data_IF_080161495406
#
_entry.id   IF_080161495406
#
_cell.length_a   1.000
_cell.length_b   1.000
_cell.length_c   1.000
_cell.angle_alpha   90.00
_cell.angle_beta   90.00
_cell.angle_gamma   90.00
#
_symmetry.space_group_name_H-M   'P 1'
#
loop_
_entity.id
_entity.type
_entity.pdbx_description
1 polymer ?
#
# COMPACT_ATOMS: atom_id res chain seq x y z
N UNK A 1 -10.73 16.10 -10.56
CA UNK A 1 -11.38 15.77 -9.36
C UNK A 1 -10.92 14.49 -8.68
N UNK A 2 -10.86 14.17 -7.52
CA UNK A 2 -10.10 13.56 -6.36
C UNK A 2 -11.30 12.54 -6.28
N UNK A 3 -10.77 10.98 -6.07
CA UNK A 3 -11.95 9.99 -5.65
C UNK A 3 -11.78 9.64 -4.03
N UNK A 4 -10.80 10.33 -3.14
CA UNK A 4 -10.72 10.66 -2.01
C UNK A 4 -12.26 11.26 -1.38
N UNK A 5 -12.71 10.66 -0.06
CA UNK A 5 -14.15 11.01 0.44
C UNK A 5 -13.48 11.49 1.63
N UNK A 6 -12.34 11.22 2.04
CA UNK A 6 -11.93 11.79 3.63
C UNK A 6 -10.91 12.94 3.43
N UNK A 7 -10.97 13.77 3.76
CA UNK A 7 -9.49 14.18 4.03
C UNK A 7 -8.02 13.58 4.91
N UNK A 8 -6.84 13.46 4.85
CA UNK A 8 -6.13 12.84 5.29
C UNK A 8 -4.78 13.84 4.19
N UNK A 9 -3.50 13.24 5.60
CA UNK A 9 -2.28 13.68 4.84
C UNK A 9 -1.07 12.36 5.08
N UNK A 10 -0.45 12.33 4.41
CA UNK A 10 0.68 11.15 4.37
C UNK A 10 0.87 10.89 6.05
N UNK A 11 1.57 12.09 6.08
CA UNK A 11 2.02 11.97 7.77
C UNK A 11 0.77 11.35 8.66
N UNK A 12 -0.40 11.74 8.70
CA UNK A 12 -1.38 10.86 9.46
C UNK A 12 -1.72 9.76 8.70
N UNK A 13 -1.68 9.44 7.63
CA UNK A 13 -1.66 7.54 7.00
C UNK A 13 -0.42 7.14 7.91
N UNK A 14 0.82 7.58 7.91
CA UNK A 14 1.64 6.69 8.23
C UNK A 14 2.06 6.80 10.11
N UNK A 15 1.47 7.62 10.76
CA UNK A 15 1.55 7.40 11.77
C UNK A 15 0.35 6.67 12.15
N UNK A 16 -1.25 6.65 11.77
CA UNK A 16 -1.69 4.90 11.83
C UNK A 16 -1.19 4.03 12.12
N UNK A 17 -0.14 3.72 11.29
CA UNK A 17 0.82 2.32 10.68
C UNK A 17 1.36 2.03 11.67
N UNK A 18 2.43 2.81 12.44
CA UNK A 18 3.56 3.10 13.00
C UNK A 18 3.94 1.65 14.48
N UNK A 19 2.40 1.37 14.74
CA UNK A 19 2.53 0.48 15.81
C UNK A 19 1.92 -0.91 15.35
N UNK A 20 1.56 -1.17 14.35
CA UNK A 20 0.73 -2.38 14.43
C UNK A 20 2.41 -3.24 12.51
N UNK A 21 1.38 -4.10 12.43
CA UNK A 21 2.35 -4.78 11.08
C UNK A 21 3.00 -4.02 9.96
N UNK A 22 2.05 -2.76 9.67
CA UNK A 22 2.38 -1.91 8.89
C UNK A 22 3.72 -1.15 8.75
N UNK A 23 3.98 -0.78 9.87
CA UNK A 23 5.37 0.03 10.73
C UNK A 23 6.06 -1.07 10.98
N UNK A 24 5.77 -2.13 10.81
CA UNK A 24 6.90 -3.15 11.47
C UNK A 24 7.15 -3.70 10.23
N UNK A 25 7.20 -3.94 9.48
CA UNK A 25 7.34 -4.21 7.97
C UNK A 25 8.07 -2.51 7.34
N UNK A 26 7.93 -1.96 7.52
CA UNK A 26 8.79 -0.56 7.01
C UNK A 26 7.83 -0.12 5.93
N UNK A 27 6.41 -0.33 5.68
CA UNK A 27 5.44 -0.13 4.60
C UNK A 27 5.03 1.80 5.36
N UNK A 28 5.65 2.16 3.96
CA UNK A 28 5.02 3.67 4.45
C UNK A 28 4.61 3.90 3.54
N UNK A 29 3.42 4.91 3.62
CA UNK A 29 2.68 5.39 2.40
C UNK A 29 3.61 6.58 1.54
N UNK A 30 4.02 6.98 0.52
CA UNK A 30 4.67 7.75 -0.29
C UNK A 30 4.06 8.70 -0.97
N UNK A 31 2.94 8.71 -1.38
CA UNK A 31 2.55 9.64 -2.56
C UNK A 31 1.19 9.09 -2.87
N UNK A 32 0.28 10.19 -3.28
CA UNK A 32 -0.70 9.40 -3.40
C UNK A 32 -1.06 10.90 -4.86
N UNK A 33 -2.13 10.80 -5.97
CA UNK A 33 -2.82 11.72 -6.62
C UNK A 33 -4.54 11.88 -6.43
N UNK A 34 -4.94 12.41 -7.89
CA UNK A 34 -6.67 12.49 -7.51
C UNK A 34 -6.85 11.20 -7.45
N UNK A 35 -6.72 10.32 -7.85
CA UNK A 35 -7.26 8.67 -7.81
C UNK A 35 -6.35 7.26 -7.66
N UNK A 36 -5.09 7.91 -7.24
CA UNK A 36 -4.10 6.38 -7.03
C UNK A 36 -3.49 7.01 -5.69
N UNK A 37 -2.94 6.02 -5.09
CA UNK A 37 -2.09 6.16 -3.67
C UNK A 37 -1.16 4.83 -3.89
N UNK A 38 0.66 5.07 -3.29
CA UNK A 38 1.33 4.61 -3.21
C UNK A 38 2.05 4.14 -1.91
N UNK A 39 2.27 3.02 -1.69
CA UNK A 39 3.38 2.95 -0.75
C UNK A 39 4.49 1.89 -1.11
N UNK A 40 5.54 2.38 -0.31
CA UNK A 40 6.89 1.72 -0.28
C UNK A 40 7.37 0.63 0.93
N UNK A 41 7.97 -0.34 0.85
CA UNK A 41 8.62 -1.31 1.45
C UNK A 41 9.87 -1.24 1.52
N UNK A 42 10.77 -1.41 2.42
CA UNK A 42 12.09 -1.66 2.00
C UNK A 42 12.60 -3.22 2.12
N UNK A 43 13.67 -3.60 1.50
CA UNK A 43 13.90 -4.46 1.30
C UNK A 43 15.01 -5.36 2.13
N UNK A 44 14.94 -5.72 3.37
CA UNK A 44 15.20 -5.81 4.24
C UNK A 44 15.29 -7.10 4.96
N UNK A 45 15.71 -7.53 6.33
CA UNK A 45 15.58 -8.54 7.17
C UNK A 45 14.28 -9.16 7.89
N UNK A 46 13.53 -7.95 7.59
CA UNK A 46 12.31 -7.85 8.00
C UNK A 46 11.15 -8.17 6.70
N UNK A 47 11.60 -8.05 5.96
CA UNK A 47 10.85 -8.30 4.26
C UNK A 47 11.78 -9.76 3.52
N UNK A 48 12.23 -10.31 3.20
CA UNK A 48 13.64 -11.14 2.83
C UNK A 48 12.85 -12.56 3.66
N UNK A 49 13.28 -13.49 2.56
CA UNK A 49 12.73 -14.81 3.27
C UNK A 49 14.35 -15.57 3.22
N UNK A 50 14.46 -16.97 3.63
CA UNK A 50 15.89 -16.94 4.06
C UNK A 50 17.20 -17.14 2.87
N UNK A 51 16.98 -16.75 1.66
CA UNK A 51 17.91 -17.18 0.69
C UNK A 51 17.88 -15.79 0.09
N UNK A 52 17.60 -14.51 1.20
CA UNK A 52 17.67 -13.00 0.90
C UNK A 52 17.24 -12.34 0.30
N UNK A 53 16.06 -13.03 -0.89
CA UNK A 53 14.90 -12.32 -1.40
C UNK A 53 13.94 -12.00 -0.66
N UNK A 54 13.23 -11.03 -2.04
CA UNK A 54 11.96 -10.53 -0.93
C UNK A 54 10.75 -11.65 -0.52
N UNK A 55 10.61 -11.72 0.17
CA UNK A 55 9.42 -12.49 0.68
C UNK A 55 7.88 -12.51 0.05
N UNK A 56 7.43 -13.67 -0.48
CA UNK A 56 6.17 -13.60 -1.62
C UNK A 56 4.86 -12.89 -0.73
N UNK A 57 4.57 -13.56 0.36
CA UNK A 57 3.91 -13.22 1.27
C UNK A 57 4.24 -11.86 1.84
N UNK A 58 5.16 -11.43 2.08
CA UNK A 58 4.98 -10.25 2.55
C UNK A 58 4.75 -8.68 1.77
N UNK A 59 5.41 -9.58 0.06
CA UNK A 59 4.63 -8.34 -1.22
C UNK A 59 3.28 -8.46 -1.11
N UNK A 60 2.30 -9.46 -0.92
CA UNK A 60 1.15 -9.61 -0.50
C UNK A 60 0.26 -8.65 0.42
N UNK A 61 1.59 -8.55 0.80
CA UNK A 61 1.12 -7.53 2.93
C UNK A 61 0.85 -6.24 2.25
N UNK A 62 2.23 -6.27 1.97
CA UNK A 62 2.35 -4.34 1.18
C UNK A 62 0.94 -4.20 -0.24
N UNK A 63 0.50 -4.88 -1.00
CA UNK A 63 -0.02 -4.92 -1.74
C UNK A 63 -1.97 -4.49 -0.99
N UNK A 64 -2.08 -5.48 -0.10
CA UNK A 64 -3.13 -5.66 0.93
C UNK A 64 -3.50 -4.18 1.71
N UNK A 65 -2.20 -4.16 2.12
CA UNK A 65 -2.20 -2.29 2.88
C UNK A 65 -3.12 -1.70 1.87
N UNK A 66 -1.85 -1.12 0.86
CA UNK A 66 -2.15 -0.35 0.09
C UNK A 66 -4.03 0.00 -0.39
N UNK A 67 -4.50 -1.37 -0.82
CA UNK A 67 -5.61 -1.71 -1.48
C UNK A 67 -6.48 -1.18 -0.43
N UNK A 68 -6.40 -1.88 0.69
CA UNK A 68 -7.36 -1.97 2.09
C UNK A 68 -7.70 -0.14 2.25
N UNK A 69 -5.87 0.44 2.30
CA UNK A 69 -6.11 2.01 2.59
C UNK A 69 -6.89 2.51 1.56
N UNK A 70 -6.99 2.55 0.57
CA UNK A 70 -7.11 3.18 -0.85
C UNK A 70 -8.88 3.18 -0.89
N UNK A 71 -9.94 1.89 -0.68
CA UNK A 71 -10.97 1.36 -0.07
C UNK A 71 -11.51 2.21 0.45
N UNK A 72 -10.54 2.23 1.69
CA UNK A 72 -11.00 3.06 3.32
C UNK A 72 -11.62 4.67 3.15
N UNK A 73 -10.21 5.05 2.25
CA UNK A 73 -10.17 6.37 1.97
C UNK A 73 -11.09 6.91 0.66
N UNK A 74 -11.56 5.97 -0.07
CA UNK A 74 -12.46 6.51 -1.51
C UNK A 74 -13.81 6.46 -1.04
N UNK A 75 -14.26 6.08 0.26
CA UNK A 75 -15.81 5.61 0.16
C UNK A 75 -16.33 6.24 0.96
N UNK A 76 -17.51 7.02 0.72
CA UNK A 76 -18.23 7.68 1.96
C UNK A 76 -19.23 6.50 2.55
N UNK A 77 -19.40 6.43 4.27
CA UNK A 77 -20.31 5.59 5.10
C UNK A 77 -21.34 5.30 3.70
N UNK A 78 -21.46 3.77 4.67
CA UNK A 78 -22.21 2.94 3.59
C UNK A 78 -22.03 2.21 2.40
N UNK A 79 -21.25 3.37 1.35
CA UNK A 79 -20.71 2.83 0.34
C UNK A 79 -19.43 1.73 0.62
N UNK A 80 -19.50 1.17 -0.65
CA UNK A 80 -18.47 -0.14 -1.05
C UNK A 80 -17.83 0.22 -2.52
N UNK A 81 -16.64 -0.05 -2.27
CA UNK A 81 -15.77 -0.34 -3.31
C UNK A 81 -15.86 -1.27 -3.89
N UNK A 82 -16.20 -0.94 -5.27
CA UNK A 82 -16.19 -1.75 -6.07
C UNK A 82 -14.99 -3.17 -6.57
N UNK A 83 -13.97 -2.28 -6.99
CA UNK A 83 -12.51 -3.01 -7.20
C UNK A 83 -11.39 -2.35 -7.56
N UNK A 84 -9.81 -2.19 -6.89
CA UNK A 84 -9.09 -1.75 -7.18
C UNK A 84 -8.53 -2.87 -8.18
N UNK A 85 -7.36 -1.60 -8.82
CA UNK A 85 -6.03 -2.52 -9.44
C UNK A 85 -5.01 -2.01 -8.44
N UNK A 86 -4.57 -3.28 -8.31
CA UNK A 86 -2.89 -2.72 -7.37
C UNK A 86 -1.95 -3.57 -8.31
N UNK A 87 -0.91 -2.43 -8.11
CA UNK A 87 0.20 -3.07 -9.13
C UNK A 87 1.14 -2.79 -7.93
N UNK A 88 1.79 -4.14 -8.25
CA UNK A 88 3.07 -3.91 -7.45
C UNK A 88 4.85 -4.73 -8.13
N UNK A 89 5.06 -3.23 -7.84
CA UNK A 89 6.58 -3.25 -8.91
C UNK A 89 7.51 -4.10 -8.88
N UNK A 90 7.75 -5.31 -8.63
CA UNK A 90 8.90 -6.21 -8.82
C UNK A 90 8.50 -7.40 -9.31
N UNK A 91 8.83 -7.10 -10.30
CA UNK A 91 8.86 -7.92 -11.72
C UNK A 91 9.86 -8.99 -11.40
N UNK A 92 11.41 -8.84 -10.67
CA UNK A 92 12.49 -9.61 -10.69
C UNK A 92 12.74 -9.82 -9.27
N UNK A 93 13.61 -11.32 -8.94
CA UNK A 93 13.55 -11.59 -7.27
C UNK A 93 14.49 -10.15 -6.89
N UNK A 94 14.38 -9.48 -5.88
CA UNK A 94 14.51 -8.55 -5.07
C UNK A 94 15.40 -8.37 -3.69
N UNK A 95 16.41 -8.10 -3.86
CA UNK A 95 17.24 -8.51 -2.76
C UNK A 95 17.54 -6.89 -1.43
N UNK A 96 17.59 -6.00 -2.21
CA UNK A 96 17.76 -4.46 -1.19
C UNK A 96 17.14 -3.96 -2.34
N UNK A 97 17.29 -2.50 -1.21
CA UNK A 97 16.56 -1.13 -1.87
C UNK A 97 14.77 -1.50 -1.03
N UNK A 98 14.10 -0.99 -2.38
CA UNK A 98 12.77 -0.52 -2.05
C UNK A 98 11.74 -1.34 -2.95
N UNK A 99 10.50 -2.10 -2.42
CA UNK A 99 9.73 -2.54 -3.77
C UNK A 99 8.17 -1.44 -3.12
N UNK A 100 7.31 -1.04 -4.45
CA UNK A 100 6.53 0.07 -4.38
C UNK A 100 5.08 -0.88 -4.78
N UNK A 101 3.94 -0.22 -4.48
CA UNK A 101 2.82 -0.93 -4.54
C UNK A 101 1.61 0.81 -4.96
N UNK A 102 1.09 0.70 -5.81
CA UNK A 102 0.03 1.48 -6.14
C UNK A 102 -1.12 1.05 -6.36
N UNK A 103 -2.06 1.55 -5.64
CA UNK A 103 -3.69 1.43 -6.09
C UNK A 103 -4.39 2.21 -6.16
N UNK A 104 -4.95 1.98 -7.63
CA UNK A 104 -5.64 2.71 -8.45
C UNK A 104 -7.32 2.32 -8.33
N UNK A 105 -8.46 2.83 -8.46
CA UNK A 105 -9.60 2.11 -8.71
C UNK A 105 -10.22 1.48 -9.80
N UNK A 106 -11.18 0.34 -9.93
CA UNK A 106 -11.47 0.13 -11.55
C UNK A 106 -12.84 0.52 -11.67
N UNK A 107 -13.67 0.46 -10.23
CA UNK A 107 -15.36 1.36 -10.18
C UNK A 107 -15.19 1.83 -8.67
N UNK A 108 -16.36 2.23 -8.85
CA UNK A 108 -16.43 2.82 -7.71
C UNK A 108 -18.15 2.90 -7.09
N UNK A 109 -18.86 2.78 -6.38
CA UNK A 109 -20.20 2.98 -6.55
C UNK A 109 -20.83 4.05 -5.61
#
# INVERSE_FOLDING_TARGET
MTIWKKAFTLEQLNEMGKDCAVGHLGIEISAYGENWIEAKMPVDHRTTQPFGLLHGGVSVALAETIGSLAGFLSIEEGQVALGLDINANHLRPVKKGFVTAKATPIALS
#
